data_IF_621899479824
#
_entry.id   IF_621899479824
#
_cell.length_a   1.000
_cell.length_b   1.000
_cell.length_c   1.000
_cell.angle_alpha   90.00
_cell.angle_beta   90.00
_cell.angle_gamma   90.00
#
_symmetry.space_group_name_H-M   'P 1'
#
loop_
_entity.id
_entity.type
_entity.pdbx_description
1 polymer ?
#
# COMPACT_ATOMS: atom_id res chain seq x y z
N UNK A 1 -26.43 -25.00 -13.67
CA UNK A 1 -25.16 -24.40 -13.80
C UNK A 1 -24.81 -22.95 -14.03
N UNK A 2 -25.26 -21.86 -13.31
CA UNK A 2 -24.76 -20.22 -13.86
C UNK A 2 -23.13 -20.93 -14.25
N UNK A 3 -22.66 -19.79 -14.88
CA UNK A 3 -21.25 -19.76 -14.87
C UNK A 3 -21.13 -18.31 -14.56
N UNK A 4 -20.49 -18.54 -13.29
CA UNK A 4 -19.69 -17.45 -11.95
C UNK A 4 -19.24 -16.36 -13.40
N UNK A 5 -19.21 -15.10 -13.64
CA UNK A 5 -18.35 -14.05 -14.61
C UNK A 5 -17.57 -13.86 -13.36
N UNK A 6 -16.11 -14.01 -13.67
CA UNK A 6 -15.00 -13.45 -12.94
C UNK A 6 -14.20 -12.24 -13.69
N UNK A 7 -13.97 -11.18 -13.37
CA UNK A 7 -13.67 -10.27 -13.62
C UNK A 7 -12.23 -9.90 -12.87
N UNK A 8 -11.25 -9.23 -13.93
CA UNK A 8 -10.06 -9.13 -12.89
C UNK A 8 -9.45 -7.87 -13.42
N UNK A 9 -9.11 -7.05 -13.03
CA UNK A 9 -8.27 -5.42 -13.30
C UNK A 9 -6.63 -5.46 -12.74
N UNK A 10 -6.44 -5.04 -13.71
CA UNK A 10 -4.40 -4.89 -12.89
C UNK A 10 -4.70 -3.54 -12.75
N UNK A 11 -4.01 -3.14 -11.16
CA UNK A 11 -4.17 -2.08 -10.92
C UNK A 11 -2.56 -1.48 -10.63
N UNK A 12 -2.35 -0.21 -10.65
CA UNK A 12 -1.05 0.25 -10.02
C UNK A 12 -1.65 1.33 -8.81
N UNK A 13 -1.33 0.94 -7.97
CA UNK A 13 -1.43 2.15 -6.63
C UNK A 13 -0.07 3.42 -6.30
N UNK A 14 -0.45 3.87 -5.23
CA UNK A 14 0.55 4.77 -4.71
C UNK A 14 -0.08 5.28 -3.25
N UNK A 15 0.71 4.88 -2.56
CA UNK A 15 0.81 5.40 -0.99
C UNK A 15 1.85 6.69 -0.53
N UNK A 16 1.38 7.30 0.12
CA UNK A 16 2.10 8.44 0.78
C UNK A 16 1.70 8.30 2.47
N UNK A 17 2.87 7.96 3.68
CA UNK A 17 2.69 7.30 4.57
C UNK A 17 3.86 8.21 5.46
N UNK A 18 2.88 8.82 6.71
CA UNK A 18 4.10 9.64 7.92
C UNK A 18 3.82 8.01 9.06
N UNK A 19 5.03 7.47 9.38
CA UNK A 19 5.23 6.28 10.25
C UNK A 19 6.07 6.50 11.02
N UNK A 20 5.10 7.02 12.64
CA UNK A 20 5.70 7.08 13.84
C UNK A 20 6.52 5.60 14.35
N UNK A 21 8.22 5.66 14.88
CA UNK A 21 8.50 4.59 15.13
C UNK A 21 9.64 4.98 16.85
N UNK A 22 9.97 4.33 17.37
CA UNK A 22 10.74 4.54 18.65
C UNK A 22 11.81 5.23 18.18
N UNK A 23 11.77 6.89 18.28
CA UNK A 23 12.57 7.73 18.00
C UNK A 23 13.08 8.32 17.03
N UNK A 24 11.91 7.99 16.39
CA UNK A 24 12.01 8.37 14.59
C UNK A 24 10.42 8.54 13.96
N UNK A 25 10.28 9.53 12.88
CA UNK A 25 9.26 9.65 12.36
C UNK A 25 9.83 9.01 11.00
N UNK A 26 9.33 8.27 9.98
CA UNK A 26 9.40 8.03 8.76
C UNK A 26 8.42 8.46 8.01
N UNK A 27 8.86 8.97 6.60
CA UNK A 27 7.70 8.81 5.57
C UNK A 27 8.30 7.57 4.44
N UNK A 28 6.88 6.94 4.22
CA UNK A 28 6.95 5.92 3.32
C UNK A 28 6.09 6.24 2.04
N UNK A 29 7.02 6.49 0.83
CA UNK A 29 6.21 6.42 -0.55
C UNK A 29 6.07 4.81 -1.71
N UNK A 30 5.03 4.61 -1.95
CA UNK A 30 5.31 3.25 -2.73
C UNK A 30 4.54 3.71 -4.11
N UNK A 31 4.80 2.72 -4.73
CA UNK A 31 4.07 3.03 -6.21
C UNK A 31 4.42 0.93 -6.33
N UNK A 32 2.96 0.67 -6.19
CA UNK A 32 2.95 -0.99 -6.20
C UNK A 32 2.23 -1.66 -7.05
N UNK A 33 1.63 -2.85 -6.67
CA UNK A 33 1.00 -3.79 -8.24
C UNK A 33 -0.27 -4.56 -7.88
N UNK A 34 -0.73 -4.37 -7.99
CA UNK A 34 -2.09 -5.08 -7.23
C UNK A 34 -3.29 -5.77 -8.00
N UNK A 35 -3.64 -6.96 -8.05
CA UNK A 35 -4.96 -7.35 -8.90
C UNK A 35 -6.71 -7.37 -8.18
N UNK A 36 -7.27 -6.40 -8.78
CA UNK A 36 -8.56 -6.54 -8.55
C UNK A 36 -9.28 -7.75 -9.00
N UNK A 37 -9.98 -8.77 -8.18
CA UNK A 37 -10.94 -9.61 -8.67
C UNK A 37 -12.30 -9.34 -8.14
N UNK A 38 -13.81 -9.24 -9.19
CA UNK A 38 -14.73 -9.16 -8.93
C UNK A 38 -15.20 -10.68 -9.37
N UNK A 39 -15.90 -11.29 -8.70
CA UNK A 39 -16.83 -12.28 -8.59
C UNK A 39 -17.82 -12.80 -7.93
N UNK A 40 -19.36 -12.86 -8.46
CA UNK A 40 -20.55 -13.42 -7.73
C UNK A 40 -21.05 -12.09 -6.91
N UNK A 41 -20.44 -11.16 -6.41
CA UNK A 41 -21.16 -9.99 -5.89
C UNK A 41 -19.64 -10.15 -4.49
N UNK A 42 -18.31 -10.39 -4.75
CA UNK A 42 -18.06 -10.28 -3.86
C UNK A 42 -16.44 -9.33 -4.78
N UNK A 43 -15.60 -8.49 -4.07
CA UNK A 43 -14.44 -8.05 -4.58
C UNK A 43 -13.36 -8.18 -3.36
N UNK A 44 -12.03 -8.75 -4.02
CA UNK A 44 -11.13 -8.93 -3.93
C UNK A 44 -9.64 -8.39 -4.29
N UNK A 45 -9.31 -7.47 -3.80
CA UNK A 45 -7.61 -7.17 -4.15
C UNK A 45 -6.62 -8.01 -3.68
N UNK A 46 -5.59 -8.37 -4.06
CA UNK A 46 -4.15 -9.05 -3.89
C UNK A 46 -3.03 -8.39 -4.17
N UNK A 47 -2.42 -8.38 -3.58
CA UNK A 47 -1.00 -7.46 -3.64
C UNK A 47 -0.38 -8.56 -4.66
N UNK A 48 0.84 -7.60 -5.92
CA UNK A 48 1.40 -8.52 -6.10
C UNK A 48 2.84 -8.01 -5.90
N UNK A 49 2.82 -6.46 -5.25
CA UNK A 49 3.85 -5.54 -5.03
C UNK A 49 3.44 -4.71 -3.86
N UNK A 50 3.62 -4.58 -2.55
CA UNK A 50 3.83 -6.11 -1.53
C UNK A 50 2.66 -7.25 -1.78
N UNK A 51 3.23 -8.43 -1.72
CA UNK A 51 2.78 -10.04 -2.63
C UNK A 51 1.62 -10.06 -1.26
N UNK A 52 1.92 -9.63 0.12
CA UNK A 52 1.26 -10.45 1.26
C UNK A 52 0.00 -9.89 1.53
N UNK A 53 -0.55 -8.79 0.88
CA UNK A 53 -1.81 -8.11 1.17
C UNK A 53 -3.23 -8.89 0.20
N UNK A 54 -4.19 -8.79 1.61
CA UNK A 54 -5.24 -8.84 0.61
C UNK A 54 -6.31 -8.16 1.19
N UNK A 55 -7.27 -7.10 0.48
CA UNK A 55 -8.56 -6.74 1.04
C UNK A 55 -9.41 -7.50 0.34
N UNK A 56 -10.98 -7.11 0.97
CA UNK A 56 -12.14 -8.05 0.34
C UNK A 56 -13.52 -6.97 0.60
N UNK A 57 -14.54 -6.77 -0.10
CA UNK A 57 -15.38 -6.36 0.34
C UNK A 57 -16.78 -6.54 -0.88
N UNK A 58 -17.56 -5.85 -0.60
CA UNK A 58 -19.16 -5.95 -1.27
C UNK A 58 -18.81 -4.67 -2.81
N UNK A 59 -17.98 -3.80 -2.41
CA UNK A 59 -17.63 -3.01 -3.41
C UNK A 59 -15.75 -3.07 -3.69
N UNK A 60 -15.80 -2.40 -4.28
CA UNK A 60 -14.42 -2.32 -5.10
C UNK A 60 -13.38 -1.15 -3.94
N UNK A 61 -14.80 -0.10 -3.61
CA UNK A 61 -14.53 0.62 -2.40
C UNK A 61 -13.85 -0.29 -0.96
N UNK A 62 -14.72 -0.77 -0.92
CA UNK A 62 -14.57 -1.81 0.68
C UNK A 62 -13.37 -2.54 0.39
N UNK A 63 -13.27 -3.12 -0.56
CA UNK A 63 -11.83 -3.91 -0.77
C UNK A 63 -10.54 -3.10 -0.97
N UNK A 64 -10.87 -2.07 -1.77
CA UNK A 64 -9.52 -0.96 -1.41
C UNK A 64 -9.35 -0.82 -0.13
N UNK A 65 -10.20 -0.19 0.36
CA UNK A 65 -10.34 0.96 2.12
C UNK A 65 -9.64 -0.89 3.03
N UNK A 66 -10.09 -1.66 2.44
CA UNK A 66 -9.94 -2.98 3.64
C UNK A 66 -8.14 -3.14 3.26
N UNK A 67 -7.43 -3.23 1.75
CA UNK A 67 -6.50 -3.41 1.36
C UNK A 67 -5.42 -2.43 2.24
N UNK A 68 -6.02 -1.10 2.34
CA UNK A 68 -4.99 -0.18 2.13
C UNK A 68 -5.12 -0.23 3.86
N UNK A 69 -5.82 -0.60 5.04
CA UNK A 69 -5.93 -0.95 6.12
C UNK A 69 -5.23 -1.67 6.20
N UNK A 70 -4.93 -3.19 5.66
CA UNK A 70 -3.58 -3.92 6.01
C UNK A 70 -2.31 -3.42 5.48
N UNK A 71 -2.60 -2.82 4.54
CA UNK A 71 -1.10 -2.46 4.30
C UNK A 71 -0.85 -1.51 5.65
N UNK A 72 -1.57 -0.46 6.00
CA UNK A 72 -0.91 0.70 6.94
C UNK A 72 -0.56 -0.75 8.33
N UNK A 73 -1.31 -1.35 8.59
CA UNK A 73 -1.19 -2.05 9.88
C UNK A 73 0.50 -2.47 9.90
N UNK A 74 0.58 -3.28 8.45
CA UNK A 74 1.86 -3.69 8.59
C UNK A 74 3.00 -2.81 8.67
N UNK A 75 3.00 -1.56 8.34
CA UNK A 75 3.88 -0.53 8.61
C UNK A 75 4.09 -0.34 10.06
N UNK A 76 2.75 -0.44 10.56
CA UNK A 76 2.89 -0.19 12.11
C UNK A 76 3.42 -0.84 12.64
N UNK A 77 3.33 -2.28 12.70
CA UNK A 77 4.08 -3.22 12.92
C UNK A 77 5.41 -3.53 13.05
N UNK A 78 5.74 -3.34 11.92
CA UNK A 78 7.55 -3.02 11.39
C UNK A 78 7.81 -2.49 12.41
N UNK A 79 7.52 -0.56 12.66
CA UNK A 79 7.79 0.29 12.96
C UNK A 79 7.46 -0.04 14.53
N UNK A 80 7.06 -0.59 15.32
CA UNK A 80 7.11 -1.41 16.31
C UNK A 80 7.87 -2.37 17.31
N UNK A 81 8.12 -3.54 15.90
CA UNK A 81 8.95 -4.56 16.27
C UNK A 81 10.46 -4.04 15.74
N UNK A 82 10.62 -2.70 15.27
CA UNK A 82 12.06 -1.98 14.74
C UNK A 82 12.73 -1.27 15.95
N UNK A 83 14.11 -1.27 16.05
CA UNK A 83 14.28 -0.76 17.44
C UNK A 83 15.23 1.02 16.64
N UNK A 84 14.90 1.49 15.24
CA UNK A 84 15.81 2.06 14.38
C UNK A 84 14.87 2.07 13.39
N UNK A 85 15.67 3.80 12.99
CA UNK A 85 15.07 3.81 11.54
C UNK A 85 15.38 3.27 10.23
N UNK A 86 16.95 2.55 10.46
CA UNK A 86 17.26 1.76 9.93
C UNK A 86 16.91 0.19 9.73
N UNK A 87 16.72 -0.24 10.95
CA UNK A 87 15.81 -1.65 10.69
C UNK A 87 14.51 -1.49 10.31
N UNK A 88 13.71 -0.58 10.36
CA UNK A 88 12.35 -0.21 9.83
C UNK A 88 12.00 0.16 8.82
N UNK A 89 13.46 0.63 7.73
CA UNK A 89 13.69 0.89 6.74
C UNK A 89 14.02 -0.23 5.28
N UNK A 90 14.67 -1.05 6.54
CA UNK A 90 14.72 -2.86 5.48
C UNK A 90 14.03 -3.57 5.53
N UNK A 91 13.55 -3.84 7.08
CA UNK A 91 12.16 -4.19 6.95
C UNK A 91 10.73 -4.16 6.12
N UNK A 92 10.60 -2.89 5.66
CA UNK A 92 9.70 -1.96 4.88
C UNK A 92 9.76 -2.47 3.38
N UNK A 93 11.92 -2.17 3.52
CA UNK A 93 11.80 -2.70 1.51
C UNK A 93 12.16 -3.97 1.31
N UNK A 94 12.17 -4.92 2.58
CA UNK A 94 11.95 -6.30 2.44
C UNK A 94 10.25 -7.10 2.08
N UNK A 95 9.48 -6.63 2.61
CA UNK A 95 7.97 -6.53 2.79
C UNK A 95 7.53 -6.03 1.39
N UNK A 96 7.89 -5.09 0.76
CA UNK A 96 7.79 -4.47 -0.67
C UNK A 96 7.89 -5.29 -1.62
N UNK A 97 9.15 -5.53 -1.81
CA UNK A 97 9.90 -7.12 -2.83
C UNK A 97 9.64 -8.28 -2.36
N UNK A 98 8.62 -8.36 -1.64
CA UNK A 98 7.68 -10.01 -1.59
C UNK A 98 6.91 -9.38 -2.71
N UNK A 99 6.73 -10.44 -3.64
CA UNK A 99 6.16 -10.92 -4.62
C UNK A 99 5.16 -11.81 -4.83
N UNK A 100 3.66 -11.72 -4.95
CA UNK A 100 2.78 -12.75 -5.34
C UNK A 100 3.00 -13.43 -6.91
N UNK A 101 4.67 -14.21 -6.65
CA UNK A 101 4.64 -15.19 -8.01
C UNK A 101 3.37 -16.07 -8.32
N UNK A 102 2.48 -16.09 -8.04
CA UNK A 102 1.50 -17.48 -7.93
C UNK A 102 0.35 -16.81 -8.61
N UNK A 103 0.28 -15.34 -8.52
CA UNK A 103 -0.42 -14.28 -9.02
C UNK A 103 0.22 -13.61 -10.58
N UNK A 104 1.08 -14.08 -10.62
CA UNK A 104 1.72 -13.57 -12.17
C UNK A 104 1.09 -13.29 -13.83
N UNK A 105 0.79 -14.97 -13.52
CA UNK A 105 0.16 -15.44 -14.86
C UNK A 105 -1.51 -14.40 -14.86
N UNK A 106 -2.28 -14.31 -13.44
CA UNK A 106 -3.13 -13.37 -13.33
C UNK A 106 -3.23 -11.99 -14.02
N UNK A 107 -2.07 -11.60 -13.61
CA UNK A 107 -1.40 -10.33 -13.87
C UNK A 107 -1.22 -9.90 -15.24
N UNK A 108 -0.72 -10.84 -15.95
CA UNK A 108 -0.20 -10.52 -17.35
C UNK A 108 -1.63 -11.08 -18.10
N UNK A 109 -2.63 -11.81 -17.91
CA UNK A 109 -3.86 -12.21 -18.55
C UNK A 109 -4.49 -10.55 -18.02
N UNK A 110 -4.43 -10.15 -16.91
CA UNK A 110 -5.40 -8.84 -17.07
C UNK A 110 -5.11 -7.75 -17.86
N UNK A 111 -3.56 -7.42 -17.68
CA UNK A 111 -3.15 -6.57 -18.70
C UNK A 111 -3.43 -6.86 -20.11
N UNK A 112 -3.20 -7.71 -20.40
CA UNK A 112 -3.41 -8.39 -22.29
C UNK A 112 -5.24 -7.98 -22.04
N UNK A 113 -6.06 -8.37 -21.44
CA UNK A 113 -7.46 -8.49 -21.34
C UNK A 113 -7.88 -6.78 -21.65
N UNK A 114 -7.27 -5.61 -20.62
CA UNK A 114 -7.61 -4.38 -20.54
C UNK A 114 -6.54 -3.90 -21.97
N UNK A 115 -5.63 -4.56 -22.42
CA UNK A 115 -5.18 -3.68 -23.79
C UNK A 115 -5.90 -4.01 -25.23
N UNK A 116 -6.48 -5.10 -24.82
CA UNK A 116 -7.55 -5.50 -25.73
C UNK A 116 -9.29 -5.27 -25.64
N UNK A 117 -8.97 -4.16 -24.66
CA UNK A 117 -10.44 -4.35 -24.39
C UNK A 117 -11.46 -4.70 -24.27
N UNK A 118 -11.18 -6.39 -23.76
CA UNK A 118 -12.07 -6.96 -23.45
C UNK A 118 -12.71 -6.93 -21.77
N UNK A 119 -12.00 -6.05 -21.35
CA UNK A 119 -12.44 -5.40 -19.67
C UNK A 119 -12.64 -4.13 -19.83
N UNK A 120 -13.75 -3.62 -19.71
CA UNK A 120 -13.71 -2.24 -19.86
C UNK A 120 -13.53 -1.36 -18.10
N UNK A 121 -12.39 -0.74 -18.08
CA UNK A 121 -11.57 -0.46 -16.97
C UNK A 121 -11.61 1.35 -16.93
N UNK A 122 -13.15 2.06 -17.45
CA UNK A 122 -13.54 3.37 -17.86
C UNK A 122 -13.20 4.15 -16.76
N UNK A 123 -13.22 3.62 -15.35
CA UNK A 123 -13.11 4.24 -14.10
C UNK A 123 -12.07 4.04 -13.68
N UNK A 124 -10.49 3.55 -13.91
CA UNK A 124 -9.07 3.55 -13.97
C UNK A 124 -8.67 4.99 -15.10
N UNK A 125 -7.79 5.63 -14.71
CA UNK A 125 -6.67 6.77 -15.21
C UNK A 125 -5.98 5.10 -15.68
N UNK A 126 -5.57 4.68 -17.58
CA UNK A 126 -5.16 4.24 -17.98
C UNK A 126 -3.41 5.19 -18.00
N UNK A 127 -2.60 4.08 -17.65
CA UNK A 127 -1.24 4.53 -17.75
C UNK A 127 -0.30 3.61 -18.39
N UNK A 128 0.65 3.84 -18.93
CA UNK A 128 1.54 2.38 -19.42
C UNK A 128 2.63 2.04 -18.54
N UNK A 129 2.30 1.08 -18.12
CA UNK A 129 2.94 0.40 -17.48
C UNK A 129 4.69 0.09 -17.77
N UNK A 130 5.58 0.16 -16.60
CA UNK A 130 6.80 0.10 -16.57
C UNK A 130 7.30 -0.48 -15.46
N UNK A 131 8.03 -1.53 -15.93
CA UNK A 131 8.37 -2.41 -14.13
C UNK A 131 9.17 -1.22 -13.31
N UNK A 132 9.83 -0.25 -13.87
CA UNK A 132 10.65 1.02 -13.17
C UNK A 132 9.00 1.76 -12.80
N UNK A 133 7.83 1.51 -12.55
CA UNK A 133 6.99 2.88 -11.81
C UNK A 133 6.69 1.64 -10.69
N UNK A 134 7.38 0.57 -10.64
CA UNK A 134 7.09 -0.50 -9.17
C UNK A 134 8.02 0.00 -8.25
N UNK A 135 8.28 1.00 -7.30
CA UNK A 135 9.19 1.27 -6.42
C UNK A 135 8.25 1.65 -5.24
N UNK A 136 9.64 1.51 -4.27
CA UNK A 136 9.50 2.22 -2.56
C UNK A 136 10.82 2.84 -2.08
N UNK A 137 10.19 4.22 -1.63
CA UNK A 137 11.19 4.99 -0.70
C UNK A 137 10.77 5.26 0.85
N UNK A 138 11.91 4.81 1.69
CA UNK A 138 11.43 4.99 2.86
C UNK A 138 13.05 6.23 3.56
N UNK A 139 12.19 7.67 4.04
CA UNK A 139 13.05 8.59 4.00
C UNK A 139 12.71 8.76 5.68
N UNK A 140 13.89 9.61 6.12
CA UNK A 140 13.69 10.16 7.40
C UNK A 140 13.24 11.47 8.00
N UNK A 141 12.34 11.73 8.23
CA UNK A 141 11.83 12.83 8.73
C UNK A 141 11.90 13.04 10.10
N UNK A 142 12.88 14.71 9.72
CA UNK A 142 13.68 14.68 10.95
C UNK A 142 12.63 15.03 12.44
N UNK A 143 13.46 15.02 13.69
CA UNK A 143 12.75 14.67 14.88
C UNK A 143 11.95 16.42 15.15
N UNK A 144 11.21 15.84 16.01
CA UNK A 144 10.66 17.33 16.93
C UNK A 144 11.67 17.77 18.09
N UNK A 145 12.24 18.37 18.09
CA UNK A 145 13.40 18.87 19.31
C UNK A 145 12.00 19.26 19.63
N UNK A 146 11.76 18.32 21.56
CA UNK A 146 10.99 19.10 22.18
C UNK A 146 11.65 20.14 22.96
N UNK A 147 11.42 21.16 22.10
CA UNK A 147 11.50 22.12 23.25
C UNK A 147 10.44 22.71 24.48
N UNK A 148 11.07 22.16 25.78
CA UNK A 148 10.65 22.33 27.26
C UNK A 148 9.84 23.96 26.70
N UNK A 149 8.54 23.45 27.16
CA UNK A 149 7.68 25.11 26.85
C UNK A 149 7.71 25.25 28.65
N UNK A 150 9.49 26.08 29.14
CA UNK A 150 9.13 26.37 30.17
C UNK A 150 8.73 27.96 30.38
N UNK A 151 7.55 27.54 30.74
CA UNK A 151 6.71 29.43 31.17
C UNK A 151 7.60 30.06 31.51
N UNK A 152 8.25 31.32 31.65
CA UNK A 152 9.16 31.91 31.81
C UNK A 152 8.08 32.44 33.82
N UNK A 153 9.12 31.96 34.75
CA UNK A 153 8.57 32.44 36.00
C UNK A 153 8.22 33.33 36.23
N UNK A 154 7.95 34.53 35.18
CA UNK A 154 7.33 35.76 35.18
C UNK A 154 6.24 36.18 35.03
N UNK A 155 5.46 35.04 34.20
CA UNK A 155 3.80 34.96 34.11
C UNK A 155 3.03 34.34 35.72
N UNK A 156 3.97 33.93 36.49
CA UNK A 156 3.05 33.04 37.64
C UNK A 156 3.38 34.23 38.93
N UNK A 157 3.36 35.36 38.78
CA UNK A 157 3.45 36.32 39.68
C UNK A 157 2.44 37.82 39.25
N UNK A 158 1.45 37.44 38.01
CA UNK A 158 0.70 38.46 38.13
C UNK A 158 -0.94 38.00 38.49
#
# INVERSE_FOLDING_TARGET
MSASTTTTFPLLFSYRDLIGGKGYFAGVEVHGRALLVESDGDVWMYGMNPGGLAGGGATRKEALSDFRRGYNSVLIDIAQASDSFEGFKAEVESFFHETNDALEPDWEAAIAAVRADAVKADWLNRRPYSADAVSISVIRIEQPVAEENSVPNEELAA
#
